data_IF_314094914765
#
_entry.id   IF_314094914765
#
_cell.length_a   1.000
_cell.length_b   1.000
_cell.length_c   1.000
_cell.angle_alpha   90.00
_cell.angle_beta   90.00
_cell.angle_gamma   90.00
#
_symmetry.space_group_name_H-M   'P 1'
#
loop_
_entity.id
_entity.type
_entity.pdbx_description
1 polymer ?
#
# COMPACT_ATOMS: atom_id res chain seq x y z
N UNK A 1 -27.79 4.36 -13.87
CA UNK A 1 -27.12 5.10 -12.69
C UNK A 1 -25.19 4.32 -13.07
N UNK A 2 -24.55 4.97 -13.19
CA UNK A 2 -23.25 4.62 -13.30
C UNK A 2 -22.91 3.94 -12.41
N UNK A 3 -22.33 2.82 -12.48
CA UNK A 3 -21.80 1.71 -11.62
C UNK A 3 -21.45 2.61 -10.84
N UNK A 4 -21.40 2.85 -9.52
CA UNK A 4 -20.08 3.54 -8.65
C UNK A 4 -19.44 2.59 -7.61
N UNK A 5 -17.75 2.92 -8.07
CA UNK A 5 -17.01 1.99 -7.19
C UNK A 5 -17.39 1.38 -5.82
N UNK A 6 -17.38 0.67 -5.12
CA UNK A 6 -18.23 -0.06 -4.14
C UNK A 6 -16.84 -0.40 -3.00
N UNK A 7 -15.77 -0.84 -3.88
CA UNK A 7 -14.75 -1.81 -3.08
C UNK A 7 -13.27 -1.41 -3.88
N UNK A 8 -12.97 -0.32 -3.22
CA UNK A 8 -11.74 0.44 -3.30
C UNK A 8 -10.37 0.06 -2.58
N UNK A 9 -8.87 -0.65 -3.35
CA UNK A 9 -8.02 -0.48 -2.39
C UNK A 9 -7.25 0.58 -2.87
N UNK A 10 -6.23 1.06 -1.90
CA UNK A 10 -6.32 2.31 -2.34
C UNK A 10 -4.14 1.94 -1.84
N UNK A 11 -3.37 2.13 -3.03
CA UNK A 11 -2.01 1.59 -1.85
C UNK A 11 -1.54 2.89 -1.75
N UNK A 12 -1.24 2.73 -0.07
CA UNK A 12 -0.95 4.11 1.00
C UNK A 12 0.64 3.99 0.99
N UNK A 13 1.84 4.05 0.87
CA UNK A 13 3.00 4.35 0.72
C UNK A 13 3.94 5.07 1.51
N UNK A 14 3.05 6.54 2.04
CA UNK A 14 3.26 7.28 2.73
C UNK A 14 3.93 8.79 1.76
N UNK A 15 4.02 8.42 0.62
CA UNK A 15 4.58 9.17 -0.49
C UNK A 15 3.47 10.18 -1.13
N UNK A 16 4.03 11.63 -1.20
CA UNK A 16 3.20 12.73 -1.78
C UNK A 16 2.16 12.05 -2.71
N UNK A 17 2.25 11.03 -3.81
CA UNK A 17 1.35 10.75 -4.67
C UNK A 17 0.92 9.86 -3.96
N UNK A 18 0.59 9.09 -3.48
CA UNK A 18 -0.03 8.13 -2.58
C UNK A 18 -1.08 8.84 -1.68
N UNK A 19 -0.36 10.25 -0.80
CA UNK A 19 -1.40 10.98 0.29
C UNK A 19 -2.42 12.02 -0.86
N UNK A 20 -1.97 12.04 -2.10
CA UNK A 20 -3.02 12.87 -3.45
C UNK A 20 -3.91 11.68 -3.59
N UNK A 21 -3.65 10.47 -3.65
CA UNK A 21 -4.59 9.33 -3.90
C UNK A 21 -6.10 8.78 -3.03
N UNK A 22 -5.42 9.02 -1.85
CA UNK A 22 -5.78 9.14 -0.59
C UNK A 22 -7.10 10.45 -0.61
N UNK A 23 -6.89 11.50 -0.90
CA UNK A 23 -7.39 12.96 -1.01
C UNK A 23 -8.64 12.61 -1.88
N UNK A 24 -7.90 12.30 -3.26
CA UNK A 24 -8.85 11.67 -4.36
C UNK A 24 -9.98 10.98 -3.81
N UNK A 25 -9.62 9.95 -3.43
CA UNK A 25 -10.88 9.35 -3.01
C UNK A 25 -11.81 9.89 -2.30
N UNK A 26 -10.87 10.55 -1.02
CA UNK A 26 -12.33 11.40 -0.06
C UNK A 26 -12.63 12.00 -0.83
N UNK A 27 -12.86 12.87 -1.87
CA UNK A 27 -13.43 13.72 -2.67
C UNK A 27 -14.96 13.12 -3.40
N UNK A 28 -14.59 11.76 -3.77
CA UNK A 28 -15.73 10.96 -4.21
C UNK A 28 -17.00 10.63 -3.28
N UNK A 29 -18.00 10.85 -3.96
CA UNK A 29 -19.07 10.50 -3.01
C UNK A 29 -19.46 9.18 -2.89
N UNK A 30 -18.95 8.88 -1.28
CA UNK A 30 -18.88 7.25 -1.34
C UNK A 30 -20.54 6.56 -1.56
N UNK A 31 -20.85 5.14 -2.05
CA UNK A 31 -21.71 4.73 -2.61
C UNK A 31 -22.74 4.05 -1.27
N UNK A 32 -23.99 3.63 -1.12
CA UNK A 32 -24.40 2.87 0.05
C UNK A 32 -23.18 1.78 0.16
N UNK A 33 -22.74 1.56 1.67
CA UNK A 33 -22.42 0.63 1.76
C UNK A 33 -21.13 0.84 1.46
N UNK A 34 -20.14 1.76 0.73
CA UNK A 34 -18.64 1.79 -0.04
C UNK A 34 -17.96 1.73 0.56
N UNK A 35 -16.75 1.04 0.83
CA UNK A 35 -15.66 0.62 1.11
C UNK A 35 -14.09 0.71 0.95
N UNK A 36 -13.37 1.08 1.61
CA UNK A 36 -11.97 1.79 1.02
C UNK A 36 -11.03 0.81 1.89
N UNK A 37 -9.85 -0.14 1.45
CA UNK A 37 -8.99 -0.30 1.99
C UNK A 37 -7.61 -0.28 1.97
N UNK A 38 -7.14 0.96 2.75
CA UNK A 38 -5.97 1.46 2.04
C UNK A 38 -4.56 0.04 3.07
N UNK A 39 -3.97 0.32 1.72
CA UNK A 39 -3.01 -1.06 1.77
C UNK A 39 -1.33 -0.35 1.95
N UNK A 40 -0.73 -0.73 3.11
CA UNK A 40 0.75 -0.18 3.28
C UNK A 40 1.47 -1.52 2.83
N UNK A 41 2.48 -1.27 1.97
CA UNK A 41 2.94 -2.73 1.75
C UNK A 41 4.36 -2.29 2.24
N UNK A 42 5.45 -3.17 3.11
CA UNK A 42 6.89 -3.62 3.57
C UNK A 42 7.78 -4.57 3.28
N UNK A 43 8.53 -4.25 2.39
CA UNK A 43 9.41 -5.52 2.25
C UNK A 43 10.70 -6.01 3.70
N UNK A 44 10.46 -7.00 3.83
CA UNK A 44 10.90 -7.33 4.93
C UNK A 44 12.76 -7.12 5.05
N UNK A 45 13.38 -6.94 5.92
CA UNK A 45 14.84 -6.89 5.74
C UNK A 45 14.95 -8.55 5.28
N UNK A 46 15.37 -8.69 4.42
CA UNK A 46 16.40 -9.99 4.01
C UNK A 46 17.82 -10.07 4.25
N UNK A 47 18.11 -10.81 4.96
CA UNK A 47 19.63 -11.27 5.73
C UNK A 47 19.68 -12.37 4.43
N UNK A 48 21.39 -11.96 3.61
CA UNK A 48 21.89 -13.08 2.73
C UNK A 48 22.28 -14.08 3.77
N UNK A 49 22.44 -15.44 2.68
CA UNK A 49 22.96 -16.60 3.48
C UNK A 49 24.40 -16.66 3.88
N UNK A 50 24.32 -16.46 4.89
CA UNK A 50 25.99 -16.46 5.44
C UNK A 50 26.37 -17.53 6.56
N UNK A 51 26.78 -19.07 5.30
CA UNK A 51 27.23 -19.89 6.13
C UNK A 51 28.25 -19.73 6.88
N UNK A 52 29.35 -18.93 6.65
CA UNK A 52 30.75 -18.93 7.24
C UNK A 52 30.09 -17.96 8.66
N UNK A 53 29.25 -17.43 9.04
CA UNK A 53 29.27 -16.78 10.21
C UNK A 53 28.95 -17.57 11.21
N UNK A 54 29.15 -17.35 12.44
CA UNK A 54 28.77 -18.20 13.52
C UNK A 54 27.01 -18.04 14.01
N UNK A 55 26.65 -19.08 14.21
CA UNK A 55 25.40 -19.14 14.78
C UNK A 55 24.32 -17.81 15.53
N UNK A 56 25.68 -17.68 16.37
CA UNK A 56 25.42 -16.54 17.28
C UNK A 56 25.31 -15.10 17.04
N UNK A 57 26.44 -14.92 15.51
CA UNK A 57 26.07 -13.67 15.33
C UNK A 57 25.54 -13.79 14.09
N UNK A 58 24.72 -14.24 13.53
CA UNK A 58 23.93 -14.78 13.05
C UNK A 58 21.94 -14.24 13.46
N UNK A 59 21.98 -14.72 14.98
CA UNK A 59 20.95 -14.59 15.43
C UNK A 59 20.92 -13.63 15.98
N UNK A 60 22.15 -12.60 16.63
CA UNK A 60 22.14 -10.94 16.33
C UNK A 60 21.70 -10.18 15.34
N UNK A 61 22.35 -10.55 14.38
CA UNK A 61 21.84 -10.01 13.05
C UNK A 61 19.82 -9.92 12.69
N UNK A 62 19.63 -11.36 12.86
CA UNK A 62 17.97 -11.33 13.16
C UNK A 62 17.48 -10.65 13.95
N UNK A 63 17.66 -10.60 15.46
CA UNK A 63 16.96 -10.17 16.46
C UNK A 63 17.10 -8.08 15.48
N UNK A 64 18.30 -7.59 15.11
CA UNK A 64 18.35 -6.48 14.39
C UNK A 64 17.10 -6.02 13.35
N UNK A 65 17.27 -7.30 12.53
CA UNK A 65 16.56 -6.74 11.49
C UNK A 65 14.90 -7.00 11.83
N UNK A 66 14.52 -7.78 12.59
CA UNK A 66 13.17 -7.79 13.29
C UNK A 66 13.21 -6.57 14.00
N UNK A 67 13.97 -6.04 14.44
CA UNK A 67 13.82 -4.88 15.29
C UNK A 67 13.56 -3.18 14.10
N UNK A 68 13.94 -3.77 13.11
CA UNK A 68 13.91 -2.64 12.08
C UNK A 68 12.68 -3.17 11.58
N UNK A 69 11.94 -4.17 11.12
CA UNK A 69 10.83 -4.94 10.55
C UNK A 69 9.65 -4.72 11.56
N UNK A 70 9.69 -4.27 12.60
CA UNK A 70 8.68 -3.94 13.56
C UNK A 70 8.63 -1.94 13.65
N UNK A 71 9.94 -1.47 13.71
CA UNK A 71 9.86 -0.24 13.81
C UNK A 71 9.16 0.48 12.27
N UNK A 72 9.98 0.01 11.11
CA UNK A 72 8.73 0.01 9.60
C UNK A 72 7.40 -0.03 10.17
N UNK A 73 6.69 -1.31 10.47
CA UNK A 73 5.30 -1.57 10.45
C UNK A 73 4.54 -0.42 12.05
N UNK A 74 5.40 0.05 12.57
CA UNK A 74 4.77 0.92 13.51
C UNK A 74 4.26 2.73 12.22
N UNK A 75 5.36 2.51 11.97
CA UNK A 75 5.16 4.05 10.67
C UNK A 75 4.20 3.68 10.04
N UNK A 76 4.05 2.88 9.27
CA UNK A 76 3.35 2.33 8.08
C UNK A 76 1.97 2.35 8.69
N UNK A 77 1.54 1.66 9.85
CA UNK A 77 0.48 1.96 11.25
C UNK A 77 0.12 3.41 11.34
N UNK A 78 0.91 3.97 11.34
CA UNK A 78 0.43 5.61 12.04
C UNK A 78 -0.05 6.46 10.40
N UNK A 79 0.58 5.78 9.26
CA UNK A 79 0.50 6.81 8.29
C UNK A 79 -0.71 5.98 7.55
N UNK A 80 -1.34 4.90 7.74
CA UNK A 80 -2.26 4.43 7.56
C UNK A 80 -3.45 5.19 8.08
N UNK A 81 -3.62 5.29 9.77
CA UNK A 81 -4.44 5.86 10.41
C UNK A 81 -4.63 6.80 10.07
N UNK A 82 -3.70 7.82 9.59
CA UNK A 82 -3.75 8.98 9.15
C UNK A 82 -5.24 8.96 7.81
N UNK A 83 -4.85 8.02 6.69
CA UNK A 83 -5.42 7.93 5.48
C UNK A 83 -7.03 6.91 5.80
N UNK A 84 -7.23 6.38 6.90
CA UNK A 84 -8.13 5.75 7.53
C UNK A 84 -9.67 6.85 8.15
N UNK A 85 -8.63 8.24 8.56
CA UNK A 85 -9.65 8.77 9.15
C UNK A 85 -9.89 10.06 8.45
N UNK A 86 -9.35 10.61 7.36
CA UNK A 86 -9.50 11.25 6.37
C UNK A 86 -10.70 10.70 5.02
N UNK A 87 -10.59 9.28 5.30
CA UNK A 87 -11.63 8.61 4.31
C UNK A 87 -13.04 8.52 4.87
N UNK A 88 -12.95 8.08 6.59
CA UNK A 88 -14.08 8.07 7.04
C UNK A 88 -14.58 9.27 7.69
N UNK A 89 -13.84 10.43 7.45
CA UNK A 89 -14.64 11.98 7.54
C UNK A 89 -15.34 12.37 6.24
N UNK A 90 -14.97 11.75 5.51
CA UNK A 90 -15.63 12.24 3.99
C UNK A 90 -16.71 10.94 3.72
N UNK A 91 -16.90 9.87 4.37
CA UNK A 91 -18.01 8.99 4.81
C UNK A 91 -17.75 7.35 4.29
N UNK A 92 -16.74 7.42 4.07
CA UNK A 92 -16.38 5.76 3.39
C UNK A 92 -16.22 5.28 5.00
N UNK A 93 -16.45 3.52 4.54
CA UNK A 93 -16.19 2.60 5.95
C UNK A 93 -14.77 2.31 5.22
N UNK A 94 -13.81 2.70 6.24
CA UNK A 94 -12.32 3.11 5.50
C UNK A 94 -12.00 2.41 6.61
N UNK A 95 -10.62 1.08 6.39
CA UNK A 95 -9.92 0.56 7.16
C UNK A 95 -8.03 0.43 6.85
N UNK A 96 -7.73 -0.12 7.38
CA UNK A 96 -6.36 -0.01 6.72
C UNK A 96 -5.42 -1.31 6.95
N UNK A 97 -4.19 -1.85 6.01
CA UNK A 97 -4.00 -3.20 6.18
C UNK A 97 -2.36 -2.80 5.81
N UNK A 98 -1.57 -2.98 7.01
CA UNK A 98 -0.34 -3.27 6.77
C UNK A 98 -0.07 -4.80 6.18
N UNK A 99 1.00 -4.73 4.99
CA UNK A 99 1.12 -6.21 4.62
C UNK A 99 2.90 -6.26 4.15
N UNK A 100 3.08 -7.46 4.15
CA UNK A 100 4.82 -8.06 3.97
C UNK A 100 4.97 -8.22 3.09
N UNK A 101 5.53 -7.94 2.34
CA UNK A 101 6.22 -8.48 0.48
C UNK A 101 6.73 -7.36 -0.37
N UNK A 102 6.56 -8.52 -1.45
CA UNK A 102 6.51 -7.34 -2.89
C UNK A 102 5.39 -6.74 -3.40
N UNK A 103 5.50 -5.15 -3.35
CA UNK A 103 4.72 -4.75 -3.15
C UNK A 103 3.12 -4.67 -4.22
N UNK A 104 3.36 -5.11 -5.55
CA UNK A 104 2.70 -4.98 -6.69
C UNK A 104 1.97 -6.47 -5.72
N UNK A 105 2.11 -7.55 -5.60
CA UNK A 105 2.31 -9.15 -5.51
C UNK A 105 0.96 -8.52 -4.51
N UNK A 106 1.43 -8.08 -3.23
CA UNK A 106 0.35 -7.78 -1.73
C UNK A 106 -0.71 -7.05 -2.20
N UNK A 107 -0.71 -6.01 -3.44
CA UNK A 107 -1.55 -5.08 -3.92
C UNK A 107 -2.62 -6.17 -4.66
N UNK A 108 -2.07 -7.24 -5.29
CA UNK A 108 -3.16 -7.69 -6.05
C UNK A 108 -3.47 -8.76 -5.48
N UNK A 109 -2.93 -9.53 -4.06
CA UNK A 109 -3.28 -10.10 -3.22
C UNK A 109 -4.56 -9.24 -2.13
N UNK A 110 -4.63 -8.00 -2.22
CA UNK A 110 -5.63 -7.09 -1.72
C UNK A 110 -6.69 -6.80 -2.00
N UNK A 111 -6.15 -7.16 -3.47
CA UNK A 111 -7.91 -6.85 -4.56
C UNK A 111 -8.24 -8.33 -4.60
N UNK A 112 -8.08 -9.22 -4.15
CA UNK A 112 -8.72 -10.56 -4.24
C UNK A 112 -9.69 -10.29 -2.95
N UNK A 113 -8.65 -10.64 -2.06
CA UNK A 113 -9.00 -10.47 -0.32
C UNK A 113 -10.30 -9.74 -0.68
N UNK A 114 -10.31 -8.40 -1.02
CA UNK A 114 -11.09 -7.48 -0.44
C UNK A 114 -12.61 -7.30 -1.23
N UNK A 115 -12.20 -8.04 -3.00
CA UNK A 115 -12.97 -8.13 -4.06
C UNK A 115 -13.03 -7.09 -4.40
N UNK A 116 -12.38 -6.22 -4.88
CA UNK A 116 -12.19 -4.42 -5.12
C UNK A 116 -12.90 -4.92 -6.62
N UNK A 117 -13.21 -3.97 -6.79
CA UNK A 117 -13.87 -2.99 -8.15
C UNK A 117 -12.60 -2.51 -8.69
N UNK A 118 -12.04 -1.40 -8.06
CA UNK A 118 -10.68 -0.54 -8.29
C UNK A 118 -9.90 -0.57 -7.41
N UNK A 119 -8.71 -0.54 -8.28
CA UNK A 119 -7.17 -0.21 -7.34
C UNK A 119 -6.84 1.46 -7.93
N UNK A 120 -6.25 2.50 -6.55
CA UNK A 120 -6.12 4.00 -6.68
C UNK A 120 -4.48 3.41 -6.09
N UNK A 121 -3.66 4.52 -6.87
CA UNK A 121 -2.18 4.39 -6.76
C UNK A 121 -2.35 5.61 -7.03
N UNK A 122 -1.11 6.11 -6.27
CA UNK A 122 -0.45 7.51 -6.70
C UNK A 122 0.59 7.18 -7.90
N UNK A 123 1.08 8.22 -8.50
CA UNK A 123 1.67 7.79 -9.90
C UNK A 123 3.45 7.28 -9.63
N UNK A 124 3.64 8.19 -8.39
CA UNK A 124 5.20 7.82 -7.76
C UNK A 124 5.10 7.06 -6.35
N UNK A 125 5.88 6.15 -6.28
CA UNK A 125 5.62 5.53 -4.94
C UNK A 125 7.40 6.32 -4.07
N UNK A 126 7.35 6.26 -2.57
CA UNK A 126 8.60 6.82 -1.59
C UNK A 126 10.38 6.46 -2.31
N UNK A 127 10.14 5.48 -2.96
CA UNK A 127 11.21 5.06 -3.57
C UNK A 127 11.97 5.64 -5.69
N UNK A 128 10.47 6.26 -5.79
CA UNK A 128 10.45 6.77 -7.33
C UNK A 128 11.82 7.31 -7.72
N UNK A 129 12.89 7.49 -8.77
CA UNK A 129 13.62 7.96 -9.17
C UNK A 129 13.00 9.44 -10.18
N UNK A 130 13.39 10.18 -9.96
CA UNK A 130 12.76 11.79 -10.43
C UNK A 130 12.64 11.73 -11.90
N UNK A 131 13.19 10.82 -12.92
CA UNK A 131 13.08 10.94 -14.09
C UNK A 131 11.80 9.68 -14.74
N UNK A 132 11.41 9.52 -14.29
CA UNK A 132 10.41 8.19 -14.31
C UNK A 132 9.01 9.18 -14.70
N UNK A 133 8.04 8.77 -15.78
CA UNK A 133 6.77 9.44 -15.54
C UNK A 133 6.09 8.76 -14.24
N UNK A 134 6.29 7.46 -14.52
CA UNK A 134 4.88 6.67 -13.58
C UNK A 134 6.14 5.44 -13.01
N UNK A 135 5.98 5.54 -11.40
CA UNK A 135 6.81 4.44 -10.74
C UNK A 135 6.33 3.27 -11.10
N UNK A 136 7.13 2.21 -10.56
CA UNK A 136 7.06 1.02 -10.97
C UNK A 136 6.37 0.12 -10.80
N UNK A 137 5.88 0.55 -9.34
CA UNK A 137 4.21 -0.07 -9.01
C UNK A 137 3.07 0.16 -9.79
N UNK A 138 3.08 1.63 -10.18
CA UNK A 138 1.56 2.23 -10.51
C UNK A 138 1.55 1.33 -12.06
N UNK A 139 2.87 1.23 -12.95
CA UNK A 139 3.05 0.52 -13.90
C UNK A 139 2.58 -0.50 -14.07
N UNK A 140 3.25 -1.96 -13.69
CA UNK A 140 3.19 -2.64 -13.04
C UNK A 140 1.79 -3.11 -13.13
N UNK A 141 0.91 -2.69 -12.08
CA UNK A 141 -0.11 -2.83 -11.76
C UNK A 141 -1.04 -2.10 -13.07
N UNK A 142 -1.29 -1.19 -14.04
CA UNK A 142 -1.40 -0.77 -15.00
C UNK A 142 -1.96 -2.43 -15.92
N UNK A 143 -0.20 -3.14 -15.75
CA UNK A 143 -0.48 -3.88 -17.44
C UNK A 143 -0.98 -5.03 -16.38
N UNK A 144 -1.25 -5.50 -15.42
CA UNK A 144 -1.98 -6.86 -14.41
C UNK A 144 -2.73 -6.89 -13.19
N UNK A 145 -3.44 -5.80 -13.10
CA UNK A 145 -3.94 -5.99 -12.45
C UNK A 145 -6.18 -6.18 -13.23
N UNK A 146 -6.15 -6.63 -12.04
CA UNK A 146 -7.39 -8.14 -12.56
C UNK A 146 -8.72 -6.95 -12.97
N UNK A 147 -8.62 -5.54 -11.95
CA UNK A 147 -10.10 -4.80 -11.78
C UNK A 147 -9.14 -3.14 -12.50
N UNK A 148 -10.35 -2.26 -12.65
CA UNK A 148 -9.57 -1.01 -13.19
C UNK A 148 -8.45 -0.20 -12.31
N UNK A 149 -7.83 0.28 -12.50
CA UNK A 149 -6.55 1.05 -12.49
C UNK A 149 -6.31 2.40 -12.49
N UNK A 150 -6.80 3.50 -11.17
CA UNK A 150 -6.66 4.48 -11.40
C UNK A 150 -5.23 5.14 -10.72
N UNK A 151 -4.59 6.10 -11.91
CA UNK A 151 -3.11 6.94 -11.07
C UNK A 151 -3.68 8.11 -11.04
N UNK A 152 -2.76 8.67 -9.76
CA UNK A 152 -3.15 10.19 -9.46
C UNK A 152 -1.89 10.75 -9.22
N UNK A 153 -1.82 11.87 -9.67
CA UNK A 153 -0.55 12.43 -9.67
C UNK A 153 -0.54 13.57 -9.00
#
# INVERSE_FOLDING_TARGET
>A
MAPGYHRIVVGADGSPHSRRAVVFVARLAPPRGGRVTCVRVIEPVRLPSMPFVPARMRAQLATQAAAVDRSRRAVAQRQLDAAVSALAKAGWRARGVVRAGLPLQELLAAIRAERADLLVLGARGAGAVRHFLLGSVADAALKRSPVGVLVVR
#
